data_IF_257605013522
#
_entry.id   IF_257605013522
#
_cell.length_a   1.000
_cell.length_b   1.000
_cell.length_c   1.000
_cell.angle_alpha   90.00
_cell.angle_beta   90.00
_cell.angle_gamma   90.00
#
_symmetry.space_group_name_H-M   'P 1'
#
loop_
_entity.id
_entity.type
_entity.pdbx_description
1 polymer ?
#
# COMPACT_ATOMS: atom_id res chain seq x y z
N UNK A 1 -10.17 -57.69 23.83
CA UNK A 1 -11.23 -56.90 22.98
C UNK A 1 -11.29 -55.73 23.92
N UNK A 2 -10.78 -55.28 24.57
CA UNK A 2 -10.77 -53.99 24.93
C UNK A 2 -9.95 -52.20 25.27
N UNK A 3 -8.91 -52.28 24.37
CA UNK A 3 -8.62 -51.25 24.33
C UNK A 3 -8.71 -50.23 23.26
N UNK A 4 -9.39 -50.83 21.98
CA UNK A 4 -10.06 -49.90 20.72
C UNK A 4 -11.15 -49.11 21.53
N UNK A 5 -12.49 -49.30 22.19
CA UNK A 5 -13.21 -48.54 22.67
C UNK A 5 -13.04 -46.68 23.06
N UNK A 6 -12.23 -46.95 24.07
CA UNK A 6 -11.06 -45.82 24.69
C UNK A 6 -11.10 -45.33 23.83
N UNK A 7 -10.44 -45.39 22.97
CA UNK A 7 -9.39 -44.44 21.89
C UNK A 7 -10.45 -43.77 21.07
N UNK A 8 -11.38 -44.42 20.70
CA UNK A 8 -12.93 -44.11 20.00
C UNK A 8 -13.39 -43.08 20.39
N UNK A 9 -13.52 -42.83 21.82
CA UNK A 9 -14.15 -41.86 22.75
C UNK A 9 -12.86 -40.94 22.82
N UNK A 10 -11.71 -41.33 23.29
CA UNK A 10 -10.66 -40.06 23.40
C UNK A 10 -10.64 -39.13 21.97
N UNK A 11 -10.69 -39.58 20.78
CA UNK A 11 -10.38 -39.29 19.30
C UNK A 11 -11.75 -38.20 19.35
N UNK A 12 -13.06 -38.52 19.67
CA UNK A 12 -13.97 -38.37 19.95
C UNK A 12 -13.94 -36.61 20.91
N UNK A 13 -13.76 -36.70 21.66
CA UNK A 13 -13.29 -35.67 23.03
C UNK A 13 -12.18 -34.39 22.18
N UNK A 14 -10.94 -35.26 21.35
CA UNK A 14 -10.07 -34.50 20.53
C UNK A 14 -10.93 -33.65 19.85
N UNK A 15 -11.75 -34.43 18.60
CA UNK A 15 -12.50 -33.93 17.78
C UNK A 15 -12.76 -32.80 18.07
N UNK A 16 -14.22 -32.86 19.50
CA UNK A 16 -15.03 -31.94 20.18
C UNK A 16 -14.74 -30.71 20.40
N UNK A 17 -12.92 -31.16 21.26
CA UNK A 17 -12.45 -29.55 21.54
C UNK A 17 -11.62 -29.10 20.69
N UNK A 18 -10.84 -29.33 19.37
CA UNK A 18 -10.71 -28.97 18.24
C UNK A 18 -11.63 -27.67 17.83
N UNK A 19 -13.35 -29.06 17.84
CA UNK A 19 -14.35 -28.09 16.36
C UNK A 19 -14.83 -26.72 17.36
N UNK A 20 -14.78 -26.59 19.21
CA UNK A 20 -14.85 -25.43 19.91
C UNK A 20 -13.91 -24.39 19.72
N UNK A 21 -12.45 -24.74 19.49
CA UNK A 21 -11.35 -24.07 19.18
C UNK A 21 -11.52 -23.27 18.02
N UNK A 22 -11.32 -24.12 16.87
CA UNK A 22 -11.95 -23.11 15.97
C UNK A 22 -12.89 -22.12 15.67
N UNK A 23 -14.21 -22.75 16.40
CA UNK A 23 -15.57 -21.44 16.52
C UNK A 23 -14.94 -19.94 17.32
N UNK A 24 -14.27 -20.09 18.17
CA UNK A 24 -13.53 -18.90 18.71
C UNK A 24 -12.43 -18.28 17.80
N UNK A 25 -11.56 -19.48 17.31
CA UNK A 25 -10.47 -18.47 16.18
C UNK A 25 -11.07 -18.19 15.13
N UNK A 26 -11.87 -18.60 14.50
CA UNK A 26 -12.71 -17.68 13.35
C UNK A 26 -13.42 -16.46 13.88
N UNK A 27 -13.59 -16.12 15.08
CA UNK A 27 -14.53 -14.52 15.62
C UNK A 27 -13.38 -13.57 15.74
N UNK A 28 -12.22 -14.05 16.60
CA UNK A 28 -10.32 -13.14 16.34
C UNK A 28 -10.35 -13.08 15.16
N UNK A 29 -10.02 -13.78 14.22
CA UNK A 29 -10.21 -13.84 12.82
C UNK A 29 -10.12 -12.99 11.80
N UNK A 30 -11.78 -13.19 11.92
CA UNK A 30 -12.07 -11.94 11.82
C UNK A 30 -12.18 -10.74 11.76
N UNK A 31 -12.15 -10.50 13.47
CA UNK A 31 -11.75 -8.97 14.22
C UNK A 31 -10.08 -8.28 13.51
N UNK A 32 -9.26 -9.13 13.73
CA UNK A 32 -7.84 -9.31 13.40
C UNK A 32 -7.80 -8.89 11.80
N UNK A 33 -8.76 -9.39 10.74
CA UNK A 33 -8.62 -8.89 8.96
C UNK A 33 -9.50 -8.10 9.01
N UNK A 34 -10.73 -7.29 9.57
CA UNK A 34 -11.14 -6.33 9.70
C UNK A 34 -10.33 -5.03 10.14
N UNK A 35 -8.91 -5.22 11.36
CA UNK A 35 -8.29 -4.27 11.86
C UNK A 35 -7.38 -4.27 10.24
N UNK A 36 -6.32 -4.91 9.99
CA UNK A 36 -5.84 -4.86 9.06
C UNK A 36 -6.51 -4.07 7.81
N UNK A 37 -7.39 -4.40 7.02
CA UNK A 37 -8.37 -3.69 5.93
C UNK A 37 -8.57 -2.20 6.60
N UNK A 38 -8.94 -2.15 7.99
CA UNK A 38 -9.50 -0.63 8.20
C UNK A 38 -7.94 0.17 8.43
N UNK A 39 -6.71 -0.10 8.93
CA UNK A 39 -5.13 -0.04 8.75
C UNK A 39 -4.41 0.34 7.45
N UNK A 40 -4.82 -0.77 6.55
CA UNK A 40 -4.48 -0.52 4.78
C UNK A 40 -5.67 0.42 4.09
N UNK A 41 -7.21 0.80 4.18
CA UNK A 41 -7.18 1.73 3.85
C UNK A 41 -7.08 3.18 4.20
N UNK A 42 -6.91 2.97 5.97
CA UNK A 42 -6.23 4.39 6.23
C UNK A 42 -5.04 4.92 5.50
N UNK A 43 -3.53 4.06 5.58
CA UNK A 43 -2.49 4.32 5.10
C UNK A 43 -3.17 4.34 3.67
N UNK A 44 -3.54 4.00 3.10
CA UNK A 44 -3.93 4.26 1.46
C UNK A 44 -4.86 5.95 1.46
N UNK A 45 -5.57 6.15 2.16
CA UNK A 45 -6.90 7.42 2.34
C UNK A 45 -5.06 8.38 2.93
N UNK A 46 -4.70 8.16 3.67
CA UNK A 46 -3.28 9.20 3.98
C UNK A 46 -2.73 9.22 2.80
N UNK A 47 -2.46 7.88 2.23
CA UNK A 47 -1.41 8.58 1.19
C UNK A 47 -2.05 9.37 0.28
N UNK A 48 -3.37 8.89 -0.30
CA UNK A 48 -3.98 9.70 -1.71
C UNK A 48 -4.08 11.04 -1.26
N UNK A 49 -4.56 11.48 0.13
CA UNK A 49 -4.32 12.83 0.65
C UNK A 49 -3.15 14.00 0.25
N UNK A 50 -1.90 12.97 1.26
CA UNK A 50 -0.81 13.09 0.43
C UNK A 50 -0.02 13.62 -0.81
N UNK A 51 -0.08 12.84 -1.71
CA UNK A 51 0.12 12.92 -2.92
C UNK A 51 -0.87 13.63 -3.88
N UNK A 52 -2.29 14.02 -3.18
CA UNK A 52 -2.90 14.95 -3.55
C UNK A 52 -2.65 16.45 -3.75
N UNK A 53 -2.21 16.90 -1.80
CA UNK A 53 -1.28 17.72 -1.57
C UNK A 53 -0.21 18.42 -2.23
N UNK A 54 0.53 17.10 -2.49
CA UNK A 54 1.99 17.56 -3.41
C UNK A 54 2.12 17.81 -4.42
N UNK A 55 0.73 17.14 -5.40
CA UNK A 55 0.37 17.52 -6.55
C UNK A 55 -0.01 19.01 -7.02
N UNK A 56 -0.96 19.43 -6.37
CA UNK A 56 -1.33 20.75 -6.18
C UNK A 56 -0.22 21.45 -5.81
N UNK A 57 0.49 21.35 -4.87
CA UNK A 57 1.65 22.65 -4.38
C UNK A 57 2.31 22.05 -5.70
N UNK A 58 2.60 21.28 -6.48
CA UNK A 58 3.93 21.03 -7.72
C UNK A 58 3.41 21.33 -9.33
N UNK A 59 2.05 21.68 -9.27
CA UNK A 59 1.31 22.26 -10.00
C UNK A 59 1.60 24.00 -10.04
N UNK A 60 1.38 24.58 -8.92
CA UNK A 60 1.28 26.11 -8.65
C UNK A 60 2.94 26.35 -8.19
N UNK A 61 3.64 25.18 -8.58
CA UNK A 61 5.53 26.04 -8.32
C UNK A 61 5.49 25.99 -9.79
N UNK A 62 5.02 25.10 -10.76
CA UNK A 62 4.84 24.93 -11.77
C UNK A 62 4.89 26.20 -12.70
N UNK A 63 3.60 26.78 -12.38
CA UNK A 63 3.10 27.44 -12.96
C UNK A 63 4.16 28.88 -12.41
N UNK A 64 4.60 29.29 -11.28
CA UNK A 64 6.15 30.09 -10.40
C UNK A 64 7.01 30.19 -11.59
N UNK A 65 7.46 28.94 -11.57
CA UNK A 65 8.59 28.55 -12.54
C UNK A 65 8.34 28.93 -14.10
N UNK A 66 7.15 28.56 -14.59
CA UNK A 66 6.97 28.96 -15.74
C UNK A 66 7.18 30.63 -16.00
N UNK A 67 5.88 31.39 -15.34
CA UNK A 67 6.43 33.05 -15.17
C UNK A 67 7.40 33.33 -15.18
N UNK A 68 8.19 33.15 -14.00
CA UNK A 68 9.54 33.76 -13.96
C UNK A 68 10.20 33.52 -15.00
N UNK A 69 10.34 32.53 -15.81
CA UNK A 69 11.05 32.21 -16.95
C UNK A 69 10.38 32.50 -18.38
N UNK A 70 8.92 32.73 -17.82
CA UNK A 70 8.27 33.55 -19.28
C UNK A 70 8.78 35.38 -19.34
N UNK A 71 8.98 35.94 -18.06
CA UNK A 71 9.54 37.20 -18.02
C UNK A 71 10.82 37.18 -18.64
N UNK A 72 12.04 36.54 -18.74
CA UNK A 72 12.85 36.64 -19.90
C UNK A 72 12.95 36.16 -21.13
N UNK A 73 12.58 34.84 -21.68
CA UNK A 73 12.29 34.48 -22.95
C UNK A 73 10.98 34.41 -23.49
N UNK A 74 9.96 35.04 -22.69
CA UNK A 74 8.37 34.82 -23.40
C UNK A 74 7.46 33.50 -22.91
N UNK A 75 6.02 34.04 -22.36
CA UNK A 75 5.43 32.84 -21.89
C UNK A 75 5.85 31.80 -22.17
N UNK A 76 5.62 31.49 -23.35
CA UNK A 76 5.40 30.28 -24.65
C UNK A 76 6.65 29.72 -24.36
N UNK A 77 7.60 30.04 -24.03
CA UNK A 77 9.00 29.25 -24.14
C UNK A 77 9.31 29.00 -22.81
N UNK A 78 8.68 29.60 -21.39
CA UNK A 78 8.96 29.10 -20.19
C UNK A 78 7.90 28.14 -19.81
N UNK A 79 6.75 28.14 -20.08
CA UNK A 79 5.89 26.53 -20.30
C UNK A 79 6.90 25.80 -21.47
N UNK A 80 7.65 25.48 -22.27
CA UNK A 80 7.85 24.57 -22.74
C UNK A 80 9.32 24.12 -22.41
N UNK A 81 10.44 24.78 -21.04
CA UNK A 81 11.51 24.84 -20.80
C UNK A 81 10.92 23.98 -19.08
N UNK A 82 9.82 24.13 -18.99
CA UNK A 82 8.79 23.83 -17.33
C UNK A 82 8.55 22.06 -17.98
N UNK A 83 7.76 21.98 -19.48
CA UNK A 83 7.55 20.85 -19.94
C UNK A 83 8.67 20.00 -20.03
N UNK A 84 9.71 20.27 -20.72
CA UNK A 84 11.17 19.77 -21.05
C UNK A 84 11.75 19.05 -19.91
N UNK A 85 11.41 20.01 -18.50
CA UNK A 85 12.20 19.49 -17.35
C UNK A 85 11.43 18.44 -16.84
N UNK A 86 9.66 18.48 -16.62
CA UNK A 86 8.94 17.47 -16.77
C UNK A 86 9.24 16.00 -17.52
N UNK A 87 9.35 16.51 -18.85
CA UNK A 87 9.48 14.78 -19.81
C UNK A 87 11.29 14.12 -19.35
N UNK A 88 11.87 15.20 -18.99
CA UNK A 88 13.17 14.75 -18.27
C UNK A 88 13.12 14.01 -16.70
N UNK A 89 12.29 14.30 -15.90
CA UNK A 89 12.39 14.32 -14.42
C UNK A 89 11.26 12.58 -14.50
N UNK A 90 10.39 12.77 -15.70
CA UNK A 90 9.67 11.25 -15.88
C UNK A 90 10.78 10.10 -16.46
N UNK A 91 11.50 10.40 -17.64
CA UNK A 91 12.58 9.24 -18.07
C UNK A 91 12.97 9.14 -16.83
N UNK A 92 14.17 10.04 -15.90
CA UNK A 92 14.96 9.76 -14.81
C UNK A 92 14.04 8.27 -14.01
N UNK A 93 12.63 8.75 -13.74
CA UNK A 93 11.65 8.14 -13.12
C UNK A 93 11.64 6.78 -13.70
N UNK A 94 11.34 6.57 -14.71
CA UNK A 94 11.10 5.21 -15.31
C UNK A 94 12.51 4.45 -15.70
N UNK A 95 13.45 5.18 -15.76
CA UNK A 95 14.87 4.32 -15.81
C UNK A 95 15.14 4.25 -14.52
N UNK A 96 14.88 4.66 -13.17
CA UNK A 96 15.01 4.07 -12.37
C UNK A 96 14.02 3.32 -11.48
N UNK A 97 12.75 2.96 -12.28
CA UNK A 97 11.82 2.31 -11.88
C UNK A 97 11.57 1.30 -10.92
N UNK A 98 13.20 0.17 -11.13
CA UNK A 98 12.93 -1.07 -10.57
C UNK A 98 13.86 -0.75 -9.35
N UNK A 99 14.27 0.43 -8.52
CA UNK A 99 14.48 0.61 -7.34
C UNK A 99 13.56 1.58 -6.51
N UNK A 100 12.87 2.31 -7.10
CA UNK A 100 11.76 3.07 -6.51
C UNK A 100 10.68 2.77 -6.54
N UNK A 101 9.98 1.47 -7.50
CA UNK A 101 8.17 0.88 -6.79
C UNK A 101 8.46 -0.41 -6.47
N UNK A 102 9.57 -1.18 -6.65
CA UNK A 102 9.47 -2.29 -6.79
C UNK A 102 9.91 -2.85 -5.02
N UNK A 103 10.93 -1.62 -4.47
CA UNK A 103 11.39 -2.50 -3.26
C UNK A 103 10.66 -1.74 -2.05
N UNK A 104 9.81 -0.38 -2.69
CA UNK A 104 8.74 0.11 -1.53
C UNK A 104 7.74 -1.09 -1.31
N UNK A 105 7.36 -1.38 -2.67
CA UNK A 105 5.84 -2.49 -2.98
C UNK A 105 6.11 -3.88 -2.18
N UNK A 106 7.05 -4.59 -2.66
CA UNK A 106 7.87 -5.93 -2.36
C UNK A 106 7.45 -5.80 -0.58
N UNK A 107 8.54 -4.86 0.24
CA UNK A 107 8.68 -4.03 1.75
C UNK A 107 6.48 -4.26 2.13
N UNK A 108 5.91 -3.28 1.60
CA UNK A 108 4.63 -3.54 1.61
C UNK A 108 3.83 -4.57 1.94
N UNK A 109 3.90 -5.07 0.98
CA UNK A 109 3.19 -6.91 0.60
C UNK A 109 4.14 -7.94 1.79
N UNK A 110 5.30 -8.10 1.64
CA UNK A 110 6.18 -8.59 2.85
C UNK A 110 5.22 -8.00 4.04
N UNK A 111 5.27 -7.00 4.45
CA UNK A 111 4.52 -6.40 6.06
C UNK A 111 3.06 -6.85 6.48
N UNK A 112 2.08 -6.89 4.92
CA UNK A 112 1.19 -7.52 5.37
C UNK A 112 0.57 -8.92 5.02
N UNK A 113 1.96 -9.65 4.12
CA UNK A 113 1.30 -10.99 4.80
C UNK A 113 2.17 -11.61 5.49
N UNK A 114 3.39 -11.09 6.12
CA UNK A 114 4.12 -12.02 7.58
C UNK A 114 3.74 -11.58 8.71
N UNK A 115 2.54 -10.87 8.69
CA UNK A 115 2.03 -10.55 9.65
C UNK A 115 0.63 -11.10 10.12
#
# INVERSE_FOLDING_TARGET
>A
MFSNDKNVETIGQLVETIKHYIGLQKEYLKLDVVDKVVRLLTAFTITLVLLGLITIVLIYLSFAAAFALGNWLGMVWGFCIVAAFYILLLLLFVANRHQWIEKPFVRFLASLLLK
#
